data_IF_879009117585
#
_entry.id   IF_879009117585
#
_cell.length_a   1.000
_cell.length_b   1.000
_cell.length_c   1.000
_cell.angle_alpha   90.00
_cell.angle_beta   90.00
_cell.angle_gamma   90.00
#
_symmetry.space_group_name_H-M   'P 1'
#
loop_
_entity.id
_entity.type
_entity.pdbx_description
1 polymer ?
#
# COMPACT_ATOMS: atom_id res chain seq x y z
N UNK A 1 19.14 -3.02 12.33
CA UNK A 1 19.36 -2.87 10.92
C UNK A 1 17.99 -2.93 10.40
N UNK A 2 17.76 -2.41 9.35
CA UNK A 2 16.41 -2.24 8.33
C UNK A 2 17.22 -3.19 7.81
N UNK A 3 16.26 -4.51 7.61
CA UNK A 3 16.76 -5.89 6.56
C UNK A 3 16.19 -5.25 5.02
N UNK A 4 17.04 -5.59 4.38
CA UNK A 4 17.00 -5.05 2.86
C UNK A 4 15.81 -5.30 2.16
N UNK A 5 15.66 -4.16 1.87
CA UNK A 5 14.11 -4.12 0.59
C UNK A 5 14.56 -5.21 -0.38
N UNK A 6 14.61 -6.06 -0.88
CA UNK A 6 14.62 -7.21 -1.86
C UNK A 6 13.98 -7.32 -2.70
N UNK A 7 12.75 -6.19 -3.28
CA UNK A 7 11.76 -6.11 -4.24
C UNK A 7 10.85 -4.76 -4.12
N UNK A 8 10.42 -4.31 -5.14
CA UNK A 8 9.40 -2.70 -5.40
C UNK A 8 8.20 -3.25 -5.79
N UNK A 9 7.39 -2.56 -5.50
CA UNK A 9 6.30 -2.78 -5.90
C UNK A 9 6.09 -1.93 -7.00
N UNK A 10 5.06 -2.74 -8.18
CA UNK A 10 5.16 -2.20 -9.85
C UNK A 10 3.61 -2.43 -10.23
N UNK A 11 2.85 -2.84 -9.37
CA UNK A 11 1.24 -2.73 -9.18
C UNK A 11 0.29 -2.91 -8.37
N UNK A 12 -0.91 -2.80 -7.87
CA UNK A 12 -1.91 -2.66 -6.79
C UNK A 12 -2.98 -3.31 -7.60
N UNK A 13 -3.22 -4.58 -7.07
CA UNK A 13 -4.47 -4.88 -7.91
C UNK A 13 -5.52 -4.84 -6.49
N UNK A 14 -7.01 -4.47 -6.69
CA UNK A 14 -7.90 -4.47 -5.71
C UNK A 14 -8.46 -5.81 -5.78
N UNK A 15 -8.55 -6.10 -4.79
CA UNK A 15 -9.36 -7.59 -4.73
C UNK A 15 -10.78 -7.78 -3.73
N UNK A 16 -11.24 -6.71 -3.39
CA UNK A 16 -12.45 -6.23 -2.35
C UNK A 16 -12.30 -4.91 -2.30
N UNK A 17 -13.59 -5.37 -1.59
CA UNK A 17 -14.55 -3.51 -1.44
C UNK A 17 -13.60 -2.40 -0.16
N UNK A 18 -14.28 -1.36 0.00
CA UNK A 18 -13.40 -0.43 0.83
C UNK A 18 -14.66 -0.98 2.33
N UNK A 19 -14.13 -1.43 3.32
CA UNK A 19 -15.29 -2.10 4.47
C UNK A 19 -14.82 -1.27 5.36
N UNK A 20 -15.29 -1.08 6.76
CA UNK A 20 -14.66 -0.71 7.89
C UNK A 20 -13.59 -1.67 8.56
N UNK A 21 -13.00 -1.83 9.38
CA UNK A 21 -11.77 -2.16 9.21
C UNK A 21 -12.48 -3.30 10.90
N UNK A 22 -12.50 -4.43 10.85
CA UNK A 22 -13.17 -5.10 12.20
C UNK A 22 -12.62 -5.47 13.35
N UNK A 23 -11.50 -5.12 13.16
CA UNK A 23 -10.59 -5.31 14.41
C UNK A 23 -10.24 -4.32 15.30
N UNK A 24 -11.47 -4.75 16.49
CA UNK A 24 -11.01 -3.54 17.60
C UNK A 24 -10.18 -1.95 17.82
N UNK A 25 -9.27 -1.73 17.45
CA UNK A 25 -8.47 -0.67 17.47
C UNK A 25 -8.66 -0.20 16.68
N UNK A 26 -8.35 -0.80 15.29
CA UNK A 26 -9.00 -0.65 13.91
C UNK A 26 -10.46 0.12 13.50
N UNK A 27 -11.19 -0.52 14.10
CA UNK A 27 -12.30 0.53 14.08
C UNK A 27 -12.92 1.45 13.65
N UNK A 28 -11.88 2.68 13.49
CA UNK A 28 -11.72 3.88 13.20
C UNK A 28 -11.08 4.38 11.44
N UNK A 29 -10.37 2.59 11.19
CA UNK A 29 -10.14 2.77 9.85
C UNK A 29 -10.69 2.19 8.64
N UNK A 30 -10.91 2.92 7.52
CA UNK A 30 -11.47 1.95 6.29
C UNK A 30 -10.25 0.96 5.90
N UNK A 31 -10.71 -0.10 5.94
CA UNK A 31 -9.84 -1.24 5.00
C UNK A 31 -10.07 -1.49 3.77
N UNK A 32 -9.14 -1.66 2.77
CA UNK A 32 -9.69 -2.26 1.03
C UNK A 32 -8.19 -3.20 1.05
N UNK A 33 -8.83 -4.37 1.11
CA UNK A 33 -7.82 -5.34 0.85
C UNK A 33 -7.34 -5.17 -0.95
N UNK A 34 -5.71 -5.58 -0.73
CA UNK A 34 -5.18 -5.02 -2.52
C UNK A 34 -4.71 -6.39 -2.12
N UNK A 35 -3.67 -6.78 -3.59
CA UNK A 35 -2.44 -7.94 -3.82
C UNK A 35 -1.54 -7.07 -4.67
N UNK A 36 -0.45 -6.89 -3.98
CA UNK A 36 0.49 -6.03 -4.56
C UNK A 36 1.90 -6.60 -5.14
N UNK A 37 1.80 -6.32 -7.15
CA UNK A 37 2.67 -7.19 -7.83
C UNK A 37 4.29 -6.78 -6.97
N UNK A 38 5.56 -7.20 -6.84
CA UNK A 38 6.53 -6.53 -7.24
C UNK A 38 7.43 -7.02 -8.46
N UNK A 39 8.66 -6.45 -8.36
CA UNK A 39 9.51 -6.67 -9.44
C UNK A 39 10.22 -7.65 -9.47
N UNK A 40 10.25 -8.80 -8.57
CA UNK A 40 10.95 -9.75 -8.32
C UNK A 40 9.51 -11.41 -8.27
N UNK A 41 8.78 -11.18 -9.05
CA UNK A 41 7.53 -11.86 -9.52
C UNK A 41 6.58 -12.31 -8.07
N UNK A 42 7.06 -11.61 -6.78
CA UNK A 42 6.50 -11.57 -5.85
C UNK A 42 5.16 -10.89 -5.69
N UNK A 43 4.03 -11.74 -5.16
CA UNK A 43 2.77 -11.34 -5.10
C UNK A 43 2.29 -11.47 -3.56
N UNK A 44 1.94 -10.48 -2.88
CA UNK A 44 1.81 -10.40 -1.15
C UNK A 44 0.16 -9.74 -1.61
N UNK A 45 -0.75 -10.29 -0.53
CA UNK A 45 -1.76 -9.92 -0.26
C UNK A 45 -1.89 -8.68 0.68
N UNK A 46 -2.63 -7.65 0.82
CA UNK A 46 -2.03 -6.55 1.32
C UNK A 46 -3.47 -6.16 2.44
N UNK A 47 -3.32 -4.90 2.97
CA UNK A 47 -4.63 -3.77 3.33
C UNK A 47 -4.25 -2.60 3.39
N UNK A 48 -4.79 -1.40 2.44
CA UNK A 48 -4.91 -0.17 2.38
C UNK A 48 -5.56 0.04 3.31
N UNK A 49 -5.52 1.11 4.26
CA UNK A 49 -5.77 1.99 5.30
C UNK A 49 -5.83 3.09 5.48
N UNK A 50 -7.10 3.98 5.60
CA UNK A 50 -7.30 5.36 5.97
C UNK A 50 -7.91 5.21 7.03
N UNK A 51 -7.31 6.35 7.87
CA UNK A 51 -8.10 6.94 8.85
C UNK A 51 -9.58 7.67 8.71
N UNK A 52 -10.39 7.30 9.79
CA UNK A 52 -11.84 8.20 9.73
C UNK A 52 -12.82 8.58 8.64
N UNK A 53 -12.30 8.79 7.47
CA UNK A 53 -13.07 8.31 6.17
C UNK A 53 -12.35 7.47 5.28
N UNK A 54 -13.29 7.19 4.35
CA UNK A 54 -12.66 6.13 3.39
C UNK A 54 -11.77 7.07 2.16
N UNK A 55 -11.38 8.07 2.25
CA UNK A 55 -11.48 9.46 1.22
C UNK A 55 -10.20 9.01 0.31
N UNK A 56 -9.05 8.53 0.84
CA UNK A 56 -8.24 8.45 0.77
C UNK A 56 -8.13 6.90 -0.33
N UNK A 57 -9.08 6.02 -0.34
CA UNK A 57 -8.87 5.24 -0.71
C UNK A 57 -10.06 5.04 -2.18
N UNK A 58 -11.00 5.73 -2.01
CA UNK A 58 -11.68 6.21 -2.86
C UNK A 58 -11.02 6.97 -4.30
N UNK A 59 -9.50 8.10 -3.75
CA UNK A 59 -9.34 8.70 -4.24
C UNK A 59 -8.26 7.93 -4.83
N UNK A 60 -7.82 6.65 -4.53
CA UNK A 60 -6.87 5.77 -4.93
C UNK A 60 -7.79 4.77 -5.97
N UNK A 61 -8.66 4.72 -5.80
CA UNK A 61 -9.70 4.29 -6.88
C UNK A 61 -10.11 4.47 -7.94
N UNK A 62 -10.15 5.68 -7.83
CA UNK A 62 -10.60 6.62 -8.77
C UNK A 62 -9.58 7.20 -10.03
N UNK A 63 -8.03 6.65 -9.34
CA UNK A 63 -6.39 7.36 -9.58
C UNK A 63 -6.82 8.66 -9.64
N UNK A 64 -7.08 9.60 -8.83
CA UNK A 64 -7.33 10.88 -8.59
C UNK A 64 -5.90 11.94 -8.40
N UNK A 65 -5.96 12.40 -9.28
CA UNK A 65 -4.20 13.22 -9.08
C UNK A 65 -3.22 12.10 -9.26
N UNK A 66 -3.42 11.28 -9.97
CA UNK A 66 -2.35 10.12 -10.04
C UNK A 66 -2.17 9.34 -8.54
N UNK A 67 -2.69 9.11 -7.45
CA UNK A 67 -2.56 8.73 -6.37
C UNK A 67 -2.38 7.38 -6.62
N UNK A 68 -2.86 6.43 -7.55
CA UNK A 68 -2.76 5.14 -7.84
C UNK A 68 -1.59 4.99 -8.28
N UNK A 69 -1.07 5.50 -9.13
CA UNK A 69 0.29 5.36 -10.15
C UNK A 69 1.31 5.42 -8.80
N UNK A 70 1.36 6.82 -7.96
CA UNK A 70 2.59 6.63 -7.27
C UNK A 70 2.14 5.78 -5.85
N UNK A 71 1.55 5.41 -5.51
CA UNK A 71 0.98 3.96 -4.58
C UNK A 71 1.59 2.94 -4.63
N UNK A 72 1.30 2.98 -6.66
CA UNK A 72 2.07 1.24 -6.93
C UNK A 72 3.09 1.15 -6.88
N UNK A 73 4.19 2.28 -6.89
CA UNK A 73 5.70 2.38 -6.65
C UNK A 73 6.41 2.39 -5.44
N UNK A 74 5.36 2.46 -4.12
CA UNK A 74 5.69 3.12 -3.06
C UNK A 74 5.76 2.21 -1.92
N UNK A 75 5.92 0.76 -2.60
CA UNK A 75 5.89 -0.57 -1.33
C UNK A 75 7.49 -0.98 -2.11
N UNK A 76 7.99 -1.43 -0.41
CA UNK A 76 8.73 -2.34 -0.60
C UNK A 76 8.94 -4.07 0.33
N UNK A 77 9.06 -4.64 -0.34
CA UNK A 77 9.35 -5.99 0.21
C UNK A 77 10.65 -6.60 0.82
N UNK A 78 10.52 -6.90 2.09
CA UNK A 78 11.69 -7.54 2.85
C UNK A 78 12.08 -8.89 2.52
N UNK A 79 13.20 -9.43 3.29
CA UNK A 79 13.66 -10.89 3.34
C UNK A 79 12.60 -11.70 3.88
N UNK A 80 12.07 -10.97 5.16
CA UNK A 80 11.32 -11.81 5.91
C UNK A 80 9.60 -11.83 5.23
N UNK A 81 9.38 -11.19 4.19
CA UNK A 81 8.25 -10.67 3.43
C UNK A 81 6.91 -10.01 3.92
N UNK A 82 7.91 -9.05 4.76
CA UNK A 82 6.95 -8.00 5.27
C UNK A 82 7.03 -6.68 4.35
N UNK A 83 5.40 -6.28 4.01
CA UNK A 83 5.43 -5.22 3.03
C UNK A 83 5.86 -3.40 3.99
N UNK A 84 6.70 -2.95 3.16
CA UNK A 84 6.88 -1.84 3.73
C UNK A 84 6.49 -0.89 3.31
N UNK A 85 6.01 0.64 3.21
CA UNK A 85 5.63 1.98 2.47
C UNK A 85 7.05 2.64 2.82
N UNK A 86 7.57 2.77 1.51
CA UNK A 86 8.83 3.66 1.29
C UNK A 86 8.43 4.74 0.57
N UNK A 87 7.54 4.97 0.32
CA UNK A 87 7.32 6.43 -0.59
C UNK A 87 7.82 7.78 -0.24
N UNK A 88 8.01 7.55 1.36
CA UNK A 88 8.86 8.74 1.89
C UNK A 88 10.23 9.01 1.88
N UNK A 89 11.02 7.52 1.36
CA UNK A 89 12.47 7.35 0.51
C UNK A 89 12.78 8.14 -0.72
N UNK A 90 11.60 8.26 -1.42
CA UNK A 90 12.04 8.86 -2.75
C UNK A 90 11.74 10.38 -2.45
N UNK A 91 10.85 10.62 -1.65
CA UNK A 91 10.79 12.46 -1.40
C UNK A 91 12.00 12.88 -0.65
N UNK A 92 13.10 12.50 0.13
CA UNK A 92 14.18 12.91 0.60
C UNK A 92 15.27 12.76 -0.39
N UNK A 93 15.19 12.02 -1.31
CA UNK A 93 16.35 11.98 -2.72
C UNK A 93 16.13 12.62 -3.34
N UNK A 94 15.00 14.18 -3.18
CA UNK A 94 15.45 15.48 -4.04
C UNK A 94 15.61 16.44 -4.07
N UNK A 95 16.09 16.50 -2.51
CA UNK A 95 16.38 17.93 -1.83
C UNK A 95 17.73 18.08 -1.81
#
# INVERSE_FOLDING_TARGET
MVKGIIARSISIEVIGEIERCHDGENSKFYCLPVRIHFDNERVVDYVLRAHGEPKTLRDFLENKKGLRDKMEKSFGLTEEGEVLYIGYLEETSNR
#
